data_IF_958986206608
#
_entry.id   IF_958986206608
#
_cell.length_a   1.000
_cell.length_b   1.000
_cell.length_c   1.000
_cell.angle_alpha   90.00
_cell.angle_beta   90.00
_cell.angle_gamma   90.00
#
_symmetry.space_group_name_H-M   'P 1'
#
loop_
_entity.id
_entity.type
_entity.pdbx_description
1 polymer ?
#
# COMPACT_ATOMS: atom_id res chain seq x y z
N UNK A 1 -0.94 10.76 23.92
CA UNK A 1 -1.07 10.07 24.44
C UNK A 1 -0.23 9.25 25.27
N UNK A 2 0.93 8.40 24.11
CA UNK A 2 2.02 8.05 24.47
C UNK A 2 3.06 8.75 25.43
N UNK A 3 3.27 10.32 25.63
CA UNK A 3 4.09 11.36 26.37
C UNK A 3 3.20 11.20 27.75
N UNK A 4 2.02 11.45 27.72
CA UNK A 4 1.39 11.46 29.02
C UNK A 4 1.59 10.15 29.66
N UNK A 5 1.78 8.99 28.86
CA UNK A 5 2.03 7.36 29.41
C UNK A 5 3.60 7.29 30.38
N UNK A 6 4.69 8.49 30.41
CA UNK A 6 5.56 8.76 30.64
C UNK A 6 6.69 7.62 30.27
N UNK A 7 7.01 7.44 29.30
CA UNK A 7 8.03 6.81 28.25
C UNK A 7 9.22 6.41 28.58
N UNK A 8 9.53 5.52 29.17
CA UNK A 8 10.93 5.06 29.66
C UNK A 8 11.75 5.38 28.56
N UNK A 9 13.05 6.02 28.86
CA UNK A 9 13.88 5.87 27.91
C UNK A 9 14.63 5.30 26.70
N UNK A 10 14.41 3.97 27.29
CA UNK A 10 14.78 3.01 26.29
C UNK A 10 13.87 2.32 25.51
N UNK A 11 12.52 3.38 25.37
CA UNK A 11 11.65 3.10 24.77
C UNK A 11 11.83 2.92 23.06
N UNK A 12 11.50 2.09 22.01
CA UNK A 12 11.76 1.80 21.13
C UNK A 12 10.66 1.56 20.25
N UNK A 13 9.43 0.86 20.53
CA UNK A 13 8.49 0.03 19.46
C UNK A 13 7.34 0.65 20.79
N UNK A 14 6.55 0.44 19.69
CA UNK A 14 5.06 0.54 20.34
C UNK A 14 3.81 -0.70 19.36
N UNK A 15 3.94 -1.94 20.39
CA UNK A 15 2.68 -2.69 19.42
C UNK A 15 0.97 -3.11 19.82
N UNK A 16 0.24 -2.77 18.92
CA UNK A 16 -1.02 -2.80 19.32
C UNK A 16 -1.19 -4.22 18.95
N UNK A 17 -2.74 -4.35 20.19
CA UNK A 17 -2.92 -5.84 20.33
C UNK A 17 -4.92 -5.41 19.91
N UNK A 18 -5.20 -6.04 19.34
CA UNK A 18 -7.19 -6.39 18.81
C UNK A 18 -7.47 -6.96 19.84
N UNK A 19 -9.11 -7.21 19.98
CA UNK A 19 -9.74 -7.73 20.90
C UNK A 19 -10.47 -9.31 20.26
N UNK A 20 -10.12 -8.96 18.93
CA UNK A 20 -10.63 -10.03 17.88
C UNK A 20 -10.02 -11.89 18.51
N UNK A 21 -11.16 -12.55 18.36
CA UNK A 21 -11.33 -13.73 18.84
C UNK A 21 -10.56 -14.74 17.21
N UNK A 22 -9.20 -14.92 17.53
CA UNK A 22 -8.41 -15.59 16.47
C UNK A 22 -9.07 -16.65 15.84
N UNK A 23 -9.06 -16.45 14.39
CA UNK A 23 -9.41 -17.64 13.52
C UNK A 23 -10.18 -18.73 14.37
N UNK A 24 -8.98 -19.57 14.92
CA UNK A 24 -9.13 -20.45 15.63
C UNK A 24 -9.03 -20.38 17.33
N UNK A 25 -9.49 -20.90 18.64
CA UNK A 25 -9.00 -20.92 19.89
C UNK A 25 -7.53 -20.82 20.35
N UNK A 26 -6.28 -21.83 19.32
CA UNK A 26 -5.43 -21.78 19.40
C UNK A 26 -4.67 -20.72 18.62
N UNK A 27 -4.91 -19.60 17.69
CA UNK A 27 -4.31 -18.80 17.18
C UNK A 27 -4.00 -17.90 17.91
N UNK A 28 -2.56 -17.27 17.63
CA UNK A 28 -1.55 -16.41 18.09
C UNK A 28 -2.44 -15.14 17.67
N UNK A 29 -2.57 -14.19 18.66
CA UNK A 29 -3.34 -13.03 18.91
C UNK A 29 -2.47 -12.15 17.58
N UNK A 30 -3.12 -11.20 16.81
CA UNK A 30 -2.85 -10.23 16.15
C UNK A 30 -2.22 -9.41 16.51
N UNK A 31 -1.05 -9.39 16.52
CA UNK A 31 -0.16 -8.25 17.37
C UNK A 31 1.17 -7.84 16.40
N UNK A 32 1.28 -6.61 15.54
CA UNK A 32 2.13 -6.02 15.28
C UNK A 32 2.42 -4.87 16.13
N UNK A 33 3.86 -4.47 15.98
CA UNK A 33 4.58 -3.48 16.38
C UNK A 33 5.34 -2.63 15.30
N UNK A 34 5.34 -0.97 16.02
CA UNK A 34 5.61 0.34 14.91
C UNK A 34 6.79 0.37 15.97
N UNK A 35 8.06 0.91 15.08
CA UNK A 35 8.87 1.38 15.59
C UNK A 35 8.78 3.35 16.37
N UNK A 36 8.74 3.45 17.68
CA UNK A 36 8.64 4.48 18.05
C UNK A 36 8.79 6.00 17.17
N UNK A 37 9.33 6.38 16.35
CA UNK A 37 9.87 7.43 15.32
C UNK A 37 8.24 6.99 14.39
N UNK A 38 7.11 5.98 14.14
CA UNK A 38 6.18 5.94 13.98
C UNK A 38 5.32 6.54 14.10
N UNK A 39 5.08 5.68 15.52
CA UNK A 39 4.29 5.69 16.57
C UNK A 39 4.10 7.26 17.12
N UNK A 40 5.00 8.00 17.22
CA UNK A 40 4.82 9.44 17.56
C UNK A 40 4.86 10.58 16.62
N UNK A 41 4.58 9.76 15.11
CA UNK A 41 4.25 10.44 14.04
C UNK A 41 2.74 11.08 14.44
N UNK A 42 2.63 12.43 14.02
CA UNK A 42 1.09 13.13 13.86
C UNK A 42 0.39 12.78 13.59
N UNK A 43 0.47 11.83 12.35
CA UNK A 43 -0.45 11.36 11.61
C UNK A 43 -1.07 9.85 12.34
N UNK A 44 -0.07 9.39 13.02
CA UNK A 44 -0.35 7.83 13.54
C UNK A 44 -1.41 8.03 14.50
N UNK A 45 -2.58 7.81 14.50
CA UNK A 45 -4.00 7.72 14.65
C UNK A 45 -4.60 7.01 15.93
N UNK A 46 -5.31 6.94 17.25
CA UNK A 46 -6.09 6.45 17.58
C UNK A 46 -7.28 6.46 17.63
N UNK A 47 -8.33 6.00 16.54
CA UNK A 47 -8.95 6.67 15.55
C UNK A 47 -10.57 5.57 15.81
N UNK A 48 -11.38 6.89 16.64
CA UNK A 48 -13.00 5.83 16.84
C UNK A 48 -14.19 6.45 15.48
N UNK A 49 -13.86 7.24 14.57
CA UNK A 49 -14.48 7.68 13.23
C UNK A 49 -13.87 7.33 12.28
N UNK A 50 -14.72 7.36 11.27
CA UNK A 50 -13.96 6.75 9.80
C UNK A 50 -15.14 7.71 9.04
N UNK A 51 -15.25 8.97 7.67
CA UNK A 51 -16.00 9.26 7.17
C UNK A 51 -17.21 10.04 7.51
N UNK A 52 -16.70 10.79 8.86
CA UNK A 52 -17.59 11.65 9.98
C UNK A 52 -18.78 10.51 10.63
N UNK A 53 -18.72 9.20 10.78
CA UNK A 53 -19.15 8.63 11.85
C UNK A 53 -18.18 7.48 12.29
N UNK A 54 -19.29 6.97 13.20
CA UNK A 54 -17.95 6.18 13.94
C UNK A 54 -17.86 5.28 13.40
N UNK A 55 -16.95 4.22 13.53
CA UNK A 55 -16.29 2.95 13.01
C UNK A 55 -17.11 1.82 12.50
N UNK A 56 -17.35 1.39 11.47
CA UNK A 56 -18.27 0.40 11.28
C UNK A 56 -17.31 -1.16 12.42
N UNK A 57 -18.32 -2.02 12.50
CA UNK A 57 -17.75 -2.55 13.29
C UNK A 57 -16.54 -3.59 12.35
N UNK A 58 -16.89 -3.59 11.23
CA UNK A 58 -15.87 -4.90 10.39
C UNK A 58 -14.41 -3.69 10.22
N UNK A 59 -14.38 -2.39 10.56
CA UNK A 59 -13.23 -1.73 10.99
C UNK A 59 -12.61 -1.31 11.95
N UNK A 60 -13.07 -2.17 12.82
CA UNK A 60 -12.56 -1.81 14.41
C UNK A 60 -13.07 -1.52 15.59
N UNK A 61 -14.83 -1.25 15.36
CA UNK A 61 -15.34 -0.17 16.56
C UNK A 61 -15.08 -0.75 17.73
N UNK A 62 -14.61 -0.24 18.47
CA UNK A 62 -15.11 1.60 19.26
C UNK A 62 -13.39 2.35 18.52
N UNK A 63 -12.95 1.48 18.33
CA UNK A 63 -11.00 2.34 18.54
C UNK A 63 -10.20 1.09 17.34
N UNK A 64 -9.36 1.94 16.83
CA UNK A 64 -8.60 1.26 15.94
C UNK A 64 -7.25 2.15 15.95
N UNK A 65 -6.20 1.12 15.60
CA UNK A 65 -5.10 2.16 15.26
C UNK A 65 -4.60 2.49 14.06
N UNK A 66 -4.70 3.55 13.44
CA UNK A 66 -4.31 3.55 12.19
C UNK A 66 -2.86 4.38 12.32
N UNK A 67 -1.75 3.96 10.85
CA UNK A 67 -0.37 4.02 11.02
C UNK A 67 -0.20 4.19 9.30
N UNK A 68 -1.05 5.35 8.89
CA UNK A 68 -0.61 6.14 7.47
C UNK A 68 0.40 5.62 6.93
N UNK A 69 0.58 5.04 5.59
CA UNK A 69 1.55 4.93 4.82
C UNK A 69 2.01 3.17 4.67
N UNK A 70 1.84 2.93 6.20
CA UNK A 70 2.13 1.56 6.17
C UNK A 70 1.04 0.58 5.52
N UNK A 71 1.86 -0.62 5.81
CA UNK A 71 0.53 -2.17 5.13
C UNK A 71 -0.22 -1.79 6.69
N UNK A 72 -1.65 -2.05 6.29
CA UNK A 72 -2.71 -2.34 6.67
C UNK A 72 -2.48 -3.35 8.02
N UNK A 73 -1.95 -4.53 8.48
CA UNK A 73 -1.24 -5.21 9.36
C UNK A 73 -0.71 -4.08 10.61
N UNK A 74 -0.25 -3.44 10.26
CA UNK A 74 0.36 -2.27 11.28
C UNK A 74 -0.84 -1.49 11.76
N UNK A 75 -2.15 -1.19 11.00
CA UNK A 75 -3.33 -0.67 11.47
C UNK A 75 -3.98 -1.84 12.06
N UNK A 76 -3.89 -2.12 13.60
CA UNK A 76 -4.52 -2.91 14.56
C UNK A 76 -6.45 -2.53 14.82
N UNK A 77 -7.38 -3.17 14.18
CA UNK A 77 -8.64 -2.96 14.79
C UNK A 77 -8.45 -3.71 16.00
N UNK A 78 -10.04 -3.47 16.64
CA UNK A 78 -10.79 -3.43 18.13
C UNK A 78 -9.20 -3.63 18.81
N UNK A 79 -8.86 -2.00 18.81
CA UNK A 79 -7.40 -2.01 19.85
C UNK A 79 -7.71 -1.49 20.80
N UNK A 80 -7.56 -2.30 21.74
CA UNK A 80 -7.59 -2.16 23.29
C UNK A 80 -6.13 -2.19 24.45
N UNK A 81 -5.53 -2.64 23.51
CA UNK A 81 -4.08 -3.01 24.66
C UNK A 81 -2.68 -1.85 23.41
N UNK A 82 -1.93 -0.95 23.74
CA UNK A 82 -0.61 -0.60 23.30
C UNK A 82 0.54 -0.90 24.37
N UNK A 83 1.09 -1.70 23.80
CA UNK A 83 2.25 -2.05 24.64
C UNK A 83 3.63 -1.10 24.07
N UNK A 84 3.78 -0.71 25.31
CA UNK A 84 5.54 0.42 24.99
C UNK A 84 6.76 -0.93 25.47
N UNK A 85 7.80 -1.10 24.22
CA UNK A 85 8.42 -1.77 23.70
C UNK A 85 9.45 -1.42 23.89
N UNK A 86 10.80 -2.05 24.00
CA UNK A 86 12.26 -1.58 24.35
C UNK A 86 13.27 -2.51 22.85
N UNK A 87 11.83 -3.10 22.02
CA UNK A 87 12.45 -3.89 20.83
C UNK A 87 11.15 -4.06 19.93
N UNK A 88 11.39 -4.35 18.70
CA UNK A 88 10.05 -5.09 18.07
C UNK A 88 9.79 -6.44 18.72
N UNK A 89 8.05 -6.12 19.02
CA UNK A 89 7.43 -7.31 19.48
C UNK A 89 7.71 -8.96 18.51
N UNK A 90 7.88 -9.53 19.43
CA UNK A 90 8.06 -10.93 19.18
C UNK A 90 7.34 -12.17 18.96
N UNK A 91 6.85 -11.78 18.41
CA UNK A 91 5.55 -13.20 17.42
C UNK A 91 4.93 -13.37 16.29
N UNK A 92 3.98 -14.15 16.12
CA UNK A 92 3.88 -14.56 14.61
C UNK A 92 3.47 -13.55 13.98
N UNK A 93 3.55 -12.54 13.92
CA UNK A 93 3.14 -11.22 12.83
C UNK A 93 3.76 -10.74 12.57
N UNK A 94 5.02 -10.87 13.20
CA UNK A 94 6.42 -9.92 13.07
C UNK A 94 7.74 -10.90 12.83
N UNK A 95 7.47 -12.19 12.83
CA UNK A 95 8.26 -13.30 12.64
C UNK A 95 8.17 -14.02 11.75
N UNK A 96 7.11 -14.33 11.18
CA UNK A 96 6.76 -15.45 10.33
C UNK A 96 5.69 -14.81 8.92
N UNK A 97 4.73 -14.04 9.61
CA UNK A 97 3.57 -13.35 8.58
C UNK A 97 4.40 -11.63 8.17
N UNK A 98 4.00 -10.94 7.32
CA UNK A 98 4.44 -9.72 7.03
C UNK A 98 5.97 -9.12 7.37
N UNK A 99 6.27 -10.48 6.87
CA UNK A 99 7.98 -9.92 6.76
C UNK A 99 8.28 -10.28 4.84
N UNK A 100 9.52 -9.40 4.79
CA UNK A 100 10.13 -9.69 3.56
C UNK A 100 11.46 -10.00 3.42
N UNK A 101 11.67 -10.74 2.49
CA UNK A 101 13.89 -10.77 2.32
C UNK A 101 14.12 -9.34 2.64
N UNK A 102 15.10 -9.07 3.15
CA UNK A 102 15.64 -7.56 3.02
C UNK A 102 16.53 -7.42 2.15
N UNK A 103 16.78 -8.08 1.10
CA UNK A 103 17.51 -8.14 -0.39
C UNK A 103 16.90 -9.19 -1.21
N UNK A 104 16.63 -8.65 -2.12
CA UNK A 104 15.70 -10.02 -3.71
C UNK A 104 16.83 -10.94 -3.54
N UNK A 105 16.17 -12.27 -3.49
CA UNK A 105 16.20 -13.37 -3.49
C UNK A 105 15.52 -13.97 -4.86
N UNK A 106 16.18 -15.36 -5.36
CA UNK A 106 15.82 -15.60 -6.48
C UNK A 106 13.96 -16.72 -6.36
N UNK A 107 13.12 -16.22 -7.84
CA UNK A 107 11.88 -17.00 -7.60
C UNK A 107 12.24 -18.56 -6.73
N UNK A 108 10.97 -18.78 -5.96
CA UNK A 108 11.11 -20.24 -5.40
C UNK A 108 11.70 -20.82 -4.16
N UNK A 109 12.43 -19.75 -3.86
CA UNK A 109 13.86 -19.60 -2.81
C UNK A 109 12.68 -19.74 -1.49
N UNK A 110 12.88 -20.76 -0.52
CA UNK A 110 12.68 -20.30 1.05
C UNK A 110 12.88 -18.77 1.33
N UNK A 111 11.76 -18.33 2.75
CA UNK A 111 12.90 -17.33 3.50
C UNK A 111 13.88 -17.39 3.68
N UNK A 112 14.50 -16.51 3.65
CA UNK A 112 16.13 -16.20 3.95
C UNK A 112 16.31 -15.99 6.21
N UNK A 113 17.14 -15.98 6.17
CA UNK A 113 17.01 -15.53 7.53
C UNK A 113 16.81 -14.13 7.78
N UNK A 114 17.52 -13.36 7.21
CA UNK A 114 17.40 -11.67 7.11
C UNK A 114 16.57 -11.33 6.37
N UNK A 115 15.35 -10.79 6.89
CA UNK A 115 14.05 -10.53 7.12
C UNK A 115 13.81 -9.12 7.72
N UNK A 116 13.17 -8.39 6.89
CA UNK A 116 12.62 -7.11 7.52
C UNK A 116 10.93 -7.05 7.56
N UNK A 117 10.73 -6.63 8.98
CA UNK A 117 9.31 -6.25 8.77
C UNK A 117 8.80 -5.39 7.69
N UNK A 118 7.61 -6.09 6.69
CA UNK A 118 7.06 -4.93 6.30
C UNK A 118 5.67 -3.58 6.73
N UNK A 119 6.71 -2.77 6.08
CA UNK A 119 6.21 -1.40 6.68
C UNK A 119 5.74 -0.23 6.09
N UNK A 120 6.33 0.42 5.29
CA UNK A 120 5.93 1.37 4.21
C UNK A 120 5.83 0.97 3.12
N UNK A 121 4.52 0.95 2.24
CA UNK A 121 4.49 0.38 1.07
C UNK A 121 5.72 1.98 0.14
N UNK A 122 5.59 0.96 -0.93
CA UNK A 122 6.44 1.10 -2.12
C UNK A 122 5.69 2.23 -2.97
N UNK A 123 6.51 2.66 -4.19
CA UNK A 123 5.63 3.16 -4.97
C UNK A 123 4.83 2.40 -5.66
N UNK A 124 3.81 2.83 -5.76
CA UNK A 124 2.64 2.01 -6.75
C UNK A 124 1.54 2.89 -7.25
N UNK A 125 0.88 2.50 -8.83
CA UNK A 125 0.17 2.98 -9.34
C UNK A 125 -0.68 1.56 -9.91
N UNK A 126 -2.05 1.90 -9.99
CA UNK A 126 -3.04 1.38 -10.50
C UNK A 126 -3.68 1.83 -11.63
N UNK A 127 -4.07 1.14 -12.48
CA UNK A 127 -5.30 1.52 -13.38
C UNK A 127 -6.36 1.18 -12.66
N UNK A 128 -8.04 1.90 -12.82
CA UNK A 128 -8.92 1.39 -11.99
C UNK A 128 -9.95 1.61 -13.29
N UNK A 129 -9.79 2.56 -14.47
CA UNK A 129 -10.78 2.58 -15.80
C UNK A 129 -9.66 2.53 -17.01
N UNK A 130 -9.81 2.28 -17.92
CA UNK A 130 -11.06 1.13 -18.04
C UNK A 130 -10.81 0.05 -17.85
N UNK A 131 -11.89 -1.08 -17.46
CA UNK A 131 -11.82 -2.21 -17.19
C UNK A 131 -11.07 -2.86 -17.93
N UNK A 132 -10.38 -4.29 -17.43
CA UNK A 132 -10.10 -4.82 -18.30
C UNK A 132 -11.04 -5.49 -19.78
N UNK A 133 -10.63 -5.71 -20.71
CA UNK A 133 -11.06 -6.33 -21.93
C UNK A 133 -12.52 -5.41 -22.10
N UNK A 134 -12.55 -4.24 -21.46
CA UNK A 134 -13.56 -3.17 -21.94
C UNK A 134 -13.57 -2.92 -23.77
N UNK A 135 -14.29 -2.95 -24.28
CA UNK A 135 -14.83 -2.38 -25.82
C UNK A 135 -15.20 -0.81 -26.42
N UNK A 136 -14.54 -0.34 -27.34
CA UNK A 136 -14.40 0.96 -28.01
C UNK A 136 -14.97 0.98 -28.99
N UNK A 137 -15.80 2.15 -29.78
CA UNK A 137 -16.23 2.07 -30.83
C UNK A 137 -15.35 2.53 -31.53
N UNK A 138 -15.23 2.76 -32.60
CA UNK A 138 -14.22 3.69 -33.78
C UNK A 138 -12.97 4.46 -33.12
N UNK A 139 -12.71 5.73 -33.14
CA UNK A 139 -12.45 7.04 -32.96
C UNK A 139 -13.23 7.44 -31.20
N UNK A 140 -13.49 6.58 -30.73
CA UNK A 140 -14.38 7.16 -29.29
C UNK A 140 -12.39 7.64 -28.28
N UNK A 141 -12.63 8.73 -27.71
CA UNK A 141 -11.56 8.82 -26.84
C UNK A 141 -12.17 7.97 -25.96
N UNK A 142 -10.78 7.35 -25.02
CA UNK A 142 -10.74 6.92 -24.13
C UNK A 142 -9.48 7.33 -22.57
N UNK A 143 -10.81 7.95 -21.77
CA UNK A 143 -10.16 8.20 -20.74
C UNK A 143 -9.66 7.14 -19.52
N UNK A 144 -7.97 7.14 -19.28
CA UNK A 144 -7.40 6.06 -18.18
C UNK A 144 -7.78 6.59 -17.15
N UNK A 145 -7.91 6.18 -16.14
CA UNK A 145 -8.15 6.85 -14.81
C UNK A 145 -7.26 5.55 -13.83
N UNK A 146 -6.72 6.38 -13.12
CA UNK A 146 -6.35 5.46 -11.65
C UNK A 146 -6.06 6.25 -10.58
N UNK A 147 -5.40 5.46 -9.50
CA UNK A 147 -4.34 5.99 -8.35
C UNK A 147 -3.26 5.31 -8.23
N UNK A 148 -2.18 6.15 -7.88
CA UNK A 148 -0.92 6.35 -7.25
C UNK A 148 -0.90 6.30 -5.79
N UNK A 149 0.24 5.62 -5.25
CA UNK A 149 0.27 6.01 -3.90
C UNK A 149 2.08 5.81 -3.44
N UNK A 150 2.11 6.33 -2.48
CA UNK A 150 3.99 5.54 -1.71
C UNK A 150 3.23 5.80 -0.47
N UNK A 151 3.88 5.07 0.50
CA UNK A 151 3.82 5.05 1.87
C UNK A 151 4.51 5.97 3.08
N UNK A 152 5.47 6.72 1.94
CA UNK A 152 6.74 7.62 2.83
C UNK A 152 7.03 8.65 1.98
N UNK A 153 6.80 9.94 1.91
CA UNK A 153 7.48 10.63 0.95
C UNK A 153 5.98 11.19 -0.07
N UNK A 154 6.01 11.57 -1.58
CA UNK A 154 5.45 12.13 -2.18
C UNK A 154 4.72 11.24 -3.50
N UNK A 155 4.27 11.01 -4.17
CA UNK A 155 4.00 10.83 -5.72
C UNK A 155 4.42 11.99 -6.60
N UNK A 156 5.24 11.78 -7.42
CA UNK A 156 5.72 12.62 -8.16
C UNK A 156 5.24 12.78 -9.30
N UNK A 157 5.30 11.88 -9.98
CA UNK A 157 4.76 11.75 -11.59
C UNK A 157 4.07 10.34 -11.77
N UNK A 158 2.77 10.64 -12.62
CA UNK A 158 2.27 8.77 -13.03
C UNK A 158 2.80 8.53 -14.76
N UNK A 159 3.02 8.23 -15.41
CA UNK A 159 3.74 7.87 -16.83
C UNK A 159 2.58 6.48 -17.35
N UNK A 160 1.97 6.73 -18.40
CA UNK A 160 1.05 5.61 -19.34
C UNK A 160 2.43 5.19 -20.83
N UNK A 161 1.85 3.92 -21.07
CA UNK A 161 2.75 3.62 -21.82
C UNK A 161 1.39 2.64 -22.94
N UNK A 162 1.20 2.82 -23.93
CA UNK A 162 0.44 2.40 -24.82
C UNK A 162 0.60 1.22 -26.02
N UNK A 163 2.42 0.93 -25.59
CA UNK A 163 3.25 -0.01 -26.57
C UNK A 163 4.07 -0.76 -26.31
N UNK A 164 3.37 -1.36 -25.00
CA UNK A 164 3.85 -2.26 -24.24
C UNK A 164 5.17 -1.97 -23.47
N UNK A 165 5.57 -0.36 -23.36
CA UNK A 165 6.05 -0.14 -22.59
C UNK A 165 7.61 0.32 -23.39
N UNK A 166 7.47 0.26 -24.69
CA UNK A 166 8.76 1.30 -25.39
C UNK A 166 8.63 2.80 -24.72
N UNK A 167 7.19 3.35 -25.10
CA UNK A 167 7.62 5.03 -25.06
C UNK A 167 6.21 5.08 -23.81
N UNK A 168 6.66 6.45 -23.02
CA UNK A 168 6.06 6.70 -22.05
C UNK A 168 5.33 8.51 -22.02
N UNK A 169 4.16 8.66 -21.69
CA UNK A 169 3.39 10.03 -21.36
C UNK A 169 3.15 10.02 -20.17
N UNK A 170 3.35 11.23 -19.57
CA UNK A 170 2.88 11.35 -18.26
C UNK A 170 1.42 11.39 -18.62
N UNK A 171 1.04 11.31 -17.29
CA UNK A 171 -0.25 11.34 -17.29
C UNK A 171 -0.55 12.38 -15.91
N UNK A 172 -2.23 13.09 -16.14
CA UNK A 172 -2.61 14.24 -15.19
C UNK A 172 -2.50 13.68 -13.61
N UNK A 173 -1.86 14.20 -13.14
CA UNK A 173 -2.36 14.07 -11.73
C UNK A 173 -3.26 15.08 -11.34
N UNK A 174 -4.13 14.60 -10.26
CA UNK A 174 -4.51 15.45 -9.53
C UNK A 174 -3.91 16.12 -8.50
N UNK A 175 -4.19 17.63 -7.74
CA UNK A 175 -3.42 17.93 -6.89
C UNK A 175 -2.92 17.46 -6.23
N UNK A 176 -1.93 17.76 -5.08
CA UNK A 176 -1.76 16.76 -4.07
C UNK A 176 -2.92 16.78 -2.51
N UNK A 177 -3.11 15.69 -2.25
CA UNK A 177 -4.31 15.74 -1.24
C UNK A 177 -3.59 15.55 -0.17
N UNK A 178 -4.24 15.15 1.25
CA UNK A 178 -3.49 14.86 2.03
C UNK A 178 -2.21 14.00 2.01
N UNK A 179 -1.48 14.19 2.72
CA UNK A 179 0.33 13.18 2.93
C UNK A 179 -0.38 12.02 2.44
N UNK A 180 -0.92 11.11 2.91
CA UNK A 180 -0.90 9.90 3.26
C UNK A 180 -2.24 8.94 1.87
N UNK A 181 -2.54 10.61 1.83
CA UNK A 181 -3.93 9.87 0.61
C UNK A 181 -3.52 9.41 -0.84
N UNK A 182 -3.58 8.33 -1.24
CA UNK A 182 -3.56 8.41 -2.93
C UNK A 182 -3.81 8.90 -3.81
N UNK A 183 -2.85 9.86 -4.68
CA UNK A 183 -3.04 10.85 -6.01
C UNK A 183 -4.01 9.70 -6.78
N UNK A 184 -5.04 10.39 -7.12
CA UNK A 184 -5.76 10.24 -9.11
C UNK A 184 -4.99 10.75 -9.95
N UNK A 185 -4.93 10.05 -11.25
CA UNK A 185 -4.45 10.17 -12.01
C UNK A 185 -5.29 10.27 -13.68
N UNK A 186 -4.98 10.78 -14.55
CA UNK A 186 -6.27 10.70 -15.66
C UNK A 186 -5.49 10.72 -16.67
N UNK A 187 -5.41 9.61 -18.20
CA UNK A 187 -4.53 9.78 -19.33
C UNK A 187 -5.42 10.04 -20.25
N UNK A 188 -5.52 10.62 -21.16
CA UNK A 188 -6.97 10.51 -22.43
C UNK A 188 -6.36 10.23 -23.47
N UNK A 189 -6.51 8.93 -24.17
CA UNK A 189 -5.97 8.34 -25.13
C UNK A 189 -7.06 8.52 -26.67
N UNK A 190 -6.70 8.41 -27.73
CA UNK A 190 -7.66 8.56 -28.82
C UNK A 190 -6.60 7.80 -29.44
N UNK A 191 -7.82 6.55 -30.02
CA UNK A 191 -7.42 5.25 -30.72
C UNK A 191 -6.98 5.52 -32.39
N UNK A 192 -5.40 5.21 -32.92
CA UNK A 192 -5.14 5.28 -34.17
C UNK A 192 -5.32 4.49 -35.03
N UNK A 193 -5.78 3.54 -34.54
CA UNK A 193 -6.48 1.93 -35.27
C UNK A 193 -7.23 0.86 -34.64
N UNK A 194 -7.88 0.22 -35.05
CA UNK A 194 -9.00 -0.69 -34.43
C UNK A 194 -7.83 -1.58 -34.27
N UNK A 195 -8.20 -2.37 -33.16
CA UNK A 195 -7.63 -3.54 -32.36
C UNK A 195 -7.21 -3.66 -30.87
N UNK A 196 -6.79 -4.81 -30.21
CA UNK A 196 -6.11 -3.93 -29.04
C UNK A 196 -5.34 -3.45 -28.44
N UNK A 197 -5.30 -2.99 -27.58
CA UNK A 197 -4.32 -1.44 -27.20
C UNK A 197 -4.69 -1.69 -25.48
N UNK A 198 -3.27 -1.44 -25.14
CA UNK A 198 -2.68 -2.12 -23.99
C UNK A 198 -1.73 -0.80 -23.17
N UNK A 199 -2.08 -1.00 -21.95
CA UNK A 199 -1.98 0.49 -20.93
C UNK A 199 -1.43 -0.25 -20.24
N UNK A 200 -0.04 0.45 -19.96
CA UNK A 200 0.79 0.01 -19.19
C UNK A 200 0.85 1.42 -17.68
N UNK A 201 1.15 1.09 -16.43
CA UNK A 201 0.90 2.62 -15.46
C UNK A 201 2.11 1.92 -14.72
N UNK A 202 2.99 3.10 -14.89
CA UNK A 202 4.20 3.39 -13.45
C UNK A 202 3.90 4.86 -12.93
N UNK A 203 4.55 5.12 -11.93
CA UNK A 203 4.72 6.34 -10.93
C UNK A 203 6.39 5.96 -10.36
N UNK A 204 6.81 7.39 -9.86
CA UNK A 204 7.50 7.38 -9.16
C UNK A 204 7.44 8.55 -8.14
N UNK A 205 8.06 8.36 -7.05
CA UNK A 205 8.25 9.17 -5.68
C UNK A 205 8.90 10.09 -5.71
N UNK A 206 8.61 10.97 -5.12
CA UNK A 206 9.70 12.62 -4.62
C UNK A 206 11.16 12.42 -4.50
N UNK A 207 11.41 10.95 -4.24
CA UNK A 207 13.07 10.24 -3.88
C UNK A 207 13.56 9.93 -5.20
N UNK A 208 12.77 9.69 -6.33
CA UNK A 208 13.37 9.04 -7.55
C UNK A 208 13.03 7.51 -7.82
N UNK A 209 12.50 7.17 -6.83
CA UNK A 209 11.93 5.41 -6.43
C UNK A 209 11.13 5.54 -7.62
N UNK A 210 11.50 4.64 -8.55
CA UNK A 210 10.15 3.91 -10.06
C UNK A 210 9.75 2.20 -9.20
N UNK A 211 8.66 2.57 -10.06
CA UNK A 211 7.77 0.90 -9.79
C UNK A 211 8.65 0.58 -11.05
N UNK A 212 9.29 -0.85 -10.75
CA UNK A 212 9.69 -2.06 -11.67
C UNK A 212 8.57 -2.62 -12.61
N UNK A 213 9.09 -2.49 -13.98
CA UNK A 213 8.56 -3.86 -14.77
C UNK A 213 7.79 -4.74 -14.13
N UNK A 214 8.47 -5.50 -13.45
CA UNK A 214 8.39 -7.05 -12.74
C UNK A 214 9.26 -6.38 -11.69
N UNK A 215 8.29 -6.48 -10.52
CA UNK A 215 8.49 -6.64 -9.11
C UNK A 215 9.31 -7.76 -8.58
N UNK A 216 10.32 -7.25 -7.23
CA UNK A 216 10.29 -8.16 -6.50
C UNK A 216 9.80 -9.27 -6.26
N UNK A 217 10.46 -10.58 -6.16
CA UNK A 217 9.84 -11.47 -5.85
C UNK A 217 10.15 -12.01 -4.32
N UNK A 218 8.79 -12.46 -3.89
CA UNK A 218 9.26 -12.86 -2.26
C UNK A 218 8.25 -14.16 -1.92
N UNK A 219 8.32 -14.85 -0.70
CA UNK A 219 8.09 -16.60 -0.64
C UNK A 219 6.66 -16.00 0.07
N UNK A 220 6.05 -14.72 0.49
CA UNK A 220 4.65 -14.38 1.11
C UNK A 220 4.58 -13.46 -0.10
N UNK A 221 4.58 -13.43 -1.11
CA UNK A 221 3.60 -12.39 -1.90
C UNK A 221 3.36 -10.93 -1.57
N UNK A 222 4.23 -10.35 -1.06
CA UNK A 222 4.25 -8.78 -0.46
C UNK A 222 4.78 -8.15 -1.47
N UNK A 223 4.13 -6.63 -1.25
CA UNK A 223 4.42 -5.64 -1.89
C UNK A 223 4.75 -5.91 -3.73
N UNK A 224 3.70 -6.25 -4.27
CA UNK A 224 3.67 -6.53 -5.76
C UNK A 224 3.40 -5.01 -5.91
N UNK A 225 4.58 -4.15 -6.63
CA UNK A 225 4.78 -3.06 -7.00
C UNK A 225 4.79 -2.90 -8.57
N UNK A 226 4.75 -3.88 -9.56
CA UNK A 226 5.44 -4.09 -10.67
C UNK A 226 4.08 -3.30 -11.58
N UNK A 227 4.15 -3.07 -13.18
CA UNK A 227 3.26 -1.97 -13.57
C UNK A 227 2.12 -2.43 -14.15
N UNK A 228 1.03 -1.90 -13.70
CA UNK A 228 -0.25 -2.42 -13.72
C UNK A 228 -0.32 -2.39 -15.34
N UNK A 229 -1.25 -3.08 -15.91
CA UNK A 229 -1.90 -4.16 -17.39
C UNK A 229 -3.14 -3.74 -17.57
N UNK A 230 -3.45 -3.30 -18.16
CA UNK A 230 -5.26 -2.97 -18.75
C UNK A 230 -4.79 -3.12 -20.48
N UNK A 231 -5.67 -4.52 -20.82
CA UNK A 231 -6.12 -4.38 -21.96
C UNK A 231 -7.40 -3.72 -22.42
N UNK A 232 -7.69 -3.46 -23.90
CA UNK A 232 -9.23 -3.04 -24.37
C UNK A 232 -9.23 -3.14 -25.25
N UNK A 233 -10.22 -3.24 -26.28
CA UNK A 233 -10.40 -3.11 -27.42
C UNK A 233 -11.10 -2.31 -28.62
N UNK A 234 -10.61 -1.64 -29.54
CA UNK A 234 -11.19 -0.64 -29.97
C UNK A 234 -11.84 -1.94 -31.57
N UNK A 235 -13.31 -1.41 -31.35
CA UNK A 235 -14.17 -2.29 -32.38
C UNK A 235 -14.43 -0.88 -33.73
N UNK A 236 -14.21 -1.84 -34.86
CA UNK A 236 -14.54 -0.90 -36.07
C UNK A 236 -16.01 0.19 -35.79
#
# INVERSE_FOLDING_TARGET
MLQAAGLKPNAAHVAGQGGDPGAVATAAPVIRSIPMRKAMDENTLLAWAMNDAPLPKVHGYPLRLVVPGWVGSASTKWAHTLMVLDAPFKGTYMTNSYIVPKFAIEPGQKMPPDVVSAEAWPIKSMITSPAPNARFKGSQRITVRGRAWVGEGEVDRVEISTDEGKTWRRAQLARSGDKYAWRTFTFDFEPERFGYVSFLARAWDDRGNAQPAVPYWNPLGYFWNGWHRVGVLVEA
#
